data_IF_516700409874
#
_entry.id   IF_516700409874
#
_cell.length_a   1.000
_cell.length_b   1.000
_cell.length_c   1.000
_cell.angle_alpha   90.00
_cell.angle_beta   90.00
_cell.angle_gamma   90.00
#
_symmetry.space_group_name_H-M   'P 1'
#
loop_
_entity.id
_entity.type
_entity.pdbx_description
1 polymer ?
#
# COMPACT_ATOMS: atom_id res chain seq x y z
N UNK A 1 -5.65 -6.60 16.48
CA UNK A 1 -5.59 -7.30 15.15
C UNK A 1 -4.44 -7.49 14.85
N UNK A 2 -3.98 -8.85 14.30
CA UNK A 2 -3.00 -9.43 13.76
C UNK A 2 -2.52 -9.14 12.42
N UNK A 3 -2.25 -7.83 11.95
CA UNK A 3 -1.44 -7.93 10.54
C UNK A 3 -0.62 -9.04 10.04
N UNK A 4 -1.03 -9.42 9.28
CA UNK A 4 -0.53 -11.03 8.63
C UNK A 4 0.42 -10.29 8.10
N UNK A 5 1.91 -10.48 8.64
CA UNK A 5 3.33 -10.19 7.76
C UNK A 5 2.73 -10.98 6.07
N UNK A 6 2.68 -10.08 5.06
CA UNK A 6 2.74 -10.43 4.18
C UNK A 6 4.23 -10.28 3.39
N UNK A 7 4.56 -11.58 2.42
CA UNK A 7 5.87 -11.59 2.06
C UNK A 7 6.16 -10.68 0.89
N UNK A 8 7.01 -9.88 0.60
CA UNK A 8 7.05 -8.84 -0.29
C UNK A 8 7.01 -10.16 -1.88
N UNK A 9 7.76 -11.19 -1.66
CA UNK A 9 8.05 -12.10 -2.96
C UNK A 9 6.68 -12.41 -3.30
N UNK A 10 5.20 -12.76 -2.28
CA UNK A 10 4.16 -13.54 -2.38
C UNK A 10 3.37 -12.21 -3.40
N UNK A 11 3.80 -10.76 -3.03
CA UNK A 11 2.72 -10.11 -3.68
C UNK A 11 3.18 -9.89 -4.94
N UNK A 12 4.71 -9.87 -5.46
CA UNK A 12 5.26 -10.32 -7.26
C UNK A 12 4.40 -11.19 -7.46
N UNK A 13 4.63 -12.47 -7.14
CA UNK A 13 5.11 -13.20 -7.68
C UNK A 13 3.26 -13.76 -7.76
N UNK A 14 2.41 -13.38 -7.06
CA UNK A 14 0.88 -13.66 -6.97
C UNK A 14 0.26 -12.44 -8.26
N UNK A 15 0.68 -11.14 -8.36
CA UNK A 15 0.74 -10.49 -9.13
C UNK A 15 0.80 -10.68 -10.60
N UNK A 16 2.38 -11.30 -10.51
CA UNK A 16 2.19 -11.97 -12.08
C UNK A 16 1.40 -13.35 -12.62
N UNK A 17 1.27 -14.12 -11.69
CA UNK A 17 0.50 -15.74 -12.13
C UNK A 17 -1.21 -14.82 -12.27
N UNK A 18 -1.70 -13.93 -11.71
CA UNK A 18 -3.26 -13.85 -11.87
C UNK A 18 -3.45 -12.78 -13.00
N UNK A 19 -2.78 -12.01 -13.74
CA UNK A 19 -2.38 -11.17 -14.27
C UNK A 19 -2.86 -9.86 -13.82
N UNK A 20 -2.64 -9.25 -12.72
CA UNK A 20 -2.72 -8.19 -11.56
C UNK A 20 -4.12 -8.14 -10.96
N UNK A 21 -4.63 -9.95 -10.85
CA UNK A 21 -6.07 -9.55 -10.12
C UNK A 21 -5.32 -9.41 -8.41
N UNK A 22 -4.47 -10.71 -8.11
CA UNK A 22 -4.17 -10.55 -6.60
C UNK A 22 -3.70 -8.53 -6.32
N UNK A 23 -3.30 -8.19 -7.02
CA UNK A 23 -2.55 -6.54 -6.85
C UNK A 23 -3.73 -5.67 -6.44
N UNK A 24 -4.69 -6.05 -7.11
CA UNK A 24 -5.55 -5.25 -6.70
C UNK A 24 -6.14 -5.89 -5.13
N UNK A 25 -6.21 -7.14 -4.87
CA UNK A 25 -6.78 -7.59 -3.20
C UNK A 25 -5.76 -6.92 -2.34
N UNK A 26 -4.45 -7.29 -2.66
CA UNK A 26 -3.40 -6.41 -2.17
C UNK A 26 -3.86 -5.21 -1.72
N UNK A 27 -3.95 -3.97 -2.56
CA UNK A 27 -4.30 -2.77 -2.50
C UNK A 27 -5.23 -2.67 -1.36
N UNK A 28 -6.82 -3.51 -1.72
CA UNK A 28 -7.51 -3.70 -1.02
C UNK A 28 -7.25 -3.67 0.52
N UNK A 29 -6.38 -5.26 1.36
CA UNK A 29 -6.00 -5.48 2.46
C UNK A 29 -5.12 -4.55 3.12
N UNK A 30 -4.03 -3.64 2.51
CA UNK A 30 -3.08 -2.98 2.48
C UNK A 30 -3.91 -1.47 3.51
N UNK A 31 -5.26 -1.27 2.64
CA UNK A 31 -5.90 -0.26 2.95
C UNK A 31 -6.59 -0.35 4.02
N UNK A 32 -7.17 -1.40 4.14
CA UNK A 32 -7.96 -1.53 5.34
C UNK A 32 -6.97 -1.52 6.64
N UNK A 33 -5.84 -2.38 6.40
CA UNK A 33 -4.81 -2.55 7.27
C UNK A 33 -4.31 -1.46 8.22
N UNK A 34 -3.81 -0.22 6.98
CA UNK A 34 -3.63 1.41 7.51
C UNK A 34 -4.32 1.85 7.99
N UNK A 35 -5.46 1.83 7.26
CA UNK A 35 -6.84 2.37 8.19
C UNK A 35 -7.16 1.99 9.82
N UNK A 36 -7.57 0.50 9.76
CA UNK A 36 -7.32 -0.01 11.44
C UNK A 36 -6.19 0.63 12.23
N UNK A 37 -5.19 0.44 11.33
CA UNK A 37 -3.48 0.79 12.40
C UNK A 37 -3.57 2.18 12.67
N UNK A 38 -4.22 3.06 11.63
CA UNK A 38 -4.62 4.90 12.11
C UNK A 38 -5.77 4.68 12.98
N UNK A 39 -6.64 4.15 13.04
CA UNK A 39 -8.23 4.08 13.78
C UNK A 39 -9.11 5.42 13.29
N UNK A 40 -8.92 5.73 11.48
CA UNK A 40 -9.73 6.42 10.90
C UNK A 40 -10.10 6.40 10.11
N UNK A 41 -11.39 6.17 9.27
CA UNK A 41 -12.55 5.69 8.71
C UNK A 41 -11.96 6.87 7.22
N UNK A 42 -10.61 7.18 6.24
CA UNK A 42 -10.83 7.26 5.63
C UNK A 42 -10.90 6.37 4.03
N UNK A 43 -10.48 6.27 2.98
CA UNK A 43 -11.14 5.92 1.88
C UNK A 43 -10.89 4.34 2.03
N UNK A 44 -12.05 3.51 1.87
CA UNK A 44 -12.09 2.16 2.08
C UNK A 44 -10.62 1.75 1.08
N UNK A 45 -10.93 0.34 1.34
CA UNK A 45 -10.34 -0.74 -0.02
C UNK A 45 -10.89 -0.37 -1.41
N UNK A 46 -12.22 -1.10 -1.01
CA UNK A 46 -13.56 -1.26 -1.64
C UNK A 46 -13.58 -0.07 -2.69
N UNK A 47 -13.53 1.45 -2.00
CA UNK A 47 -13.54 2.53 -2.80
C UNK A 47 -12.64 2.40 -3.78
N UNK A 48 -11.44 2.34 -3.18
CA UNK A 48 -10.05 2.47 -4.28
C UNK A 48 -10.23 1.35 -4.92
N UNK A 49 -10.36 0.09 -4.93
CA UNK A 49 -10.87 -0.34 -6.26
C UNK A 49 -11.76 0.11 -6.94
N UNK A 50 -12.97 0.70 -6.73
CA UNK A 50 -13.58 1.42 -7.26
C UNK A 50 -13.44 2.11 -8.25
N UNK A 51 -12.94 3.57 -7.24
CA UNK A 51 -12.19 4.63 -8.03
C UNK A 51 -10.65 4.27 -9.37
N UNK A 52 -10.42 3.04 -9.06
CA UNK A 52 -9.40 3.26 -9.40
C UNK A 52 -9.51 2.11 -11.07
N UNK A 53 -10.78 1.61 -10.98
CA UNK A 53 -11.72 0.97 -12.32
C UNK A 53 -12.37 2.85 -12.88
N UNK A 54 -12.94 3.01 -12.18
CA UNK A 54 -13.68 4.21 -13.13
C UNK A 54 -12.74 5.22 -13.98
N UNK A 55 -11.56 5.12 -12.43
CA UNK A 55 -10.66 6.31 -13.28
C UNK A 55 -9.69 5.76 -14.30
N UNK A 56 -10.13 4.48 -14.81
CA UNK A 56 -9.12 3.95 -15.80
C UNK A 56 -7.66 3.53 -15.34
N UNK A 57 -7.29 3.29 -13.78
CA UNK A 57 -6.00 3.51 -13.37
C UNK A 57 -5.59 4.25 -12.89
N UNK A 58 -5.84 5.94 -13.20
CA UNK A 58 -5.77 6.82 -12.47
C UNK A 58 -5.60 7.39 -10.96
N UNK A 59 -6.80 7.13 -10.57
CA UNK A 59 -6.72 6.68 -9.34
C UNK A 59 -5.87 5.99 -8.24
N UNK A 60 -4.97 4.82 -8.92
CA UNK A 60 -4.47 3.80 -8.17
C UNK A 60 -3.07 4.80 -8.35
N UNK A 61 -2.72 5.82 -9.04
CA UNK A 61 -1.11 6.91 -9.02
C UNK A 61 -1.56 7.33 -7.79
N UNK A 62 -2.82 8.21 -7.52
CA UNK A 62 -2.96 8.89 -6.57
C UNK A 62 -2.98 7.96 -5.33
N UNK A 63 -3.58 6.66 -5.25
CA UNK A 63 -3.67 5.94 -4.20
C UNK A 63 -1.78 5.64 -3.71
N UNK A 64 -0.97 5.47 -4.35
CA UNK A 64 0.15 5.32 -4.47
C UNK A 64 0.27 6.45 -3.25
N UNK A 65 0.92 7.88 -4.10
CA UNK A 65 0.95 9.17 -3.13
C UNK A 65 0.60 9.45 -1.78
N UNK A 66 -0.82 8.73 -1.57
CA UNK A 66 -1.57 8.72 -0.70
C UNK A 66 -1.26 7.46 0.17
N UNK A 67 -0.66 6.86 0.08
CA UNK A 67 -0.70 5.71 0.88
C UNK A 67 0.60 5.80 1.76
N UNK A 68 2.06 6.34 1.07
CA UNK A 68 3.35 7.17 1.56
C UNK A 68 2.76 7.56 2.44
N UNK A 69 1.94 9.20 2.65
CA UNK A 69 1.81 9.76 3.47
C UNK A 69 1.61 8.96 5.09
N UNK A 70 0.65 8.09 4.46
CA UNK A 70 -0.25 7.18 5.51
C UNK A 70 0.68 6.65 6.30
N UNK A 71 1.52 5.37 5.78
CA UNK A 71 2.73 5.03 6.08
C UNK A 71 3.75 5.63 6.97
N UNK A 72 4.00 6.60 6.39
CA UNK A 72 5.21 7.88 7.50
C UNK A 72 4.49 7.97 8.61
N UNK A 73 3.08 8.15 8.54
CA UNK A 73 2.20 8.51 10.15
C UNK A 73 1.71 7.70 10.79
N UNK A 74 1.90 6.24 10.31
CA UNK A 74 2.47 4.64 10.73
C UNK A 74 3.57 4.80 11.55
N UNK A 75 4.40 5.01 10.54
CA UNK A 75 6.13 4.75 11.21
C UNK A 75 5.98 6.11 12.79
N UNK A 76 5.68 7.31 12.51
CA UNK A 76 5.42 8.36 13.52
C UNK A 76 4.53 7.39 14.37
N UNK A 77 3.91 7.15 14.31
CA UNK A 77 2.66 6.44 15.49
C UNK A 77 3.22 5.12 16.33
N UNK A 78 3.99 4.47 15.66
CA UNK A 78 4.48 3.26 16.12
C UNK A 78 6.40 3.19 16.46
N UNK A 79 6.56 4.89 16.76
CA UNK A 79 7.97 5.49 16.58
C UNK A 79 8.75 4.41 16.54
N UNK A 80 8.67 4.14 14.86
CA UNK A 80 9.99 3.71 14.48
C UNK A 80 10.63 4.47 13.59
N UNK A 81 11.87 4.59 13.01
CA UNK A 81 12.22 5.75 11.62
C UNK A 81 11.27 5.87 10.84
N UNK A 82 10.83 7.00 10.29
CA UNK A 82 10.08 7.24 9.54
C UNK A 82 10.35 7.99 8.20
N UNK A 83 10.55 7.68 6.93
CA UNK A 83 10.78 7.65 5.90
C UNK A 83 9.46 8.23 4.95
N UNK A 84 9.66 9.67 4.22
CA UNK A 84 8.46 9.92 3.41
C UNK A 84 8.54 9.34 2.05
N UNK A 85 8.06 8.38 1.54
CA UNK A 85 8.24 7.67 0.18
C UNK A 85 7.30 8.22 -0.54
N UNK A 86 6.74 8.85 -0.41
CA UNK A 86 5.27 9.35 -1.20
C UNK A 86 5.43 9.66 -2.28
N UNK A 87 6.61 10.64 -2.94
CA UNK A 87 6.89 10.89 -3.96
C UNK A 87 7.57 10.00 -4.56
N UNK A 88 8.24 9.28 -4.18
CA UNK A 88 9.04 7.83 -5.03
C UNK A 88 7.77 7.06 -5.20
N UNK A 89 6.94 6.71 -4.75
CA UNK A 89 5.99 5.74 -4.62
C UNK A 89 5.45 5.84 -6.12
N UNK A 90 5.01 7.73 -5.90
CA UNK A 90 4.18 8.03 -7.13
C UNK A 90 4.93 8.26 -8.18
N UNK A 91 6.07 8.60 -8.53
CA UNK A 91 6.96 8.74 -9.54
C UNK A 91 7.53 7.02 -10.40
N UNK A 92 7.50 5.93 -9.22
CA UNK A 92 7.45 5.00 -9.55
C UNK A 92 6.33 4.24 -10.64
N UNK A 93 5.02 5.05 -9.84
CA UNK A 93 3.83 4.01 -10.04
C UNK A 93 3.56 4.84 -11.91
N UNK A 94 4.21 5.94 -11.90
CA UNK A 94 3.70 6.68 -12.86
C UNK A 94 4.60 6.24 -14.16
N UNK A 95 5.89 5.76 -14.08
CA UNK A 95 6.85 5.25 -15.02
C UNK A 95 6.26 3.36 -15.17
N UNK A 96 5.73 3.04 -14.17
CA UNK A 96 4.93 1.95 -14.73
C UNK A 96 5.90 0.91 -13.75
N UNK A 97 6.66 0.92 -12.67
CA UNK A 97 7.43 0.04 -11.61
C UNK A 97 6.59 0.38 -10.29
N UNK A 98 4.79 -0.02 -10.58
CA UNK A 98 4.10 -0.18 -8.95
C UNK A 98 4.45 -1.29 -8.79
N UNK A 99 5.13 -2.21 -9.30
CA UNK A 99 6.14 -3.46 -8.25
C UNK A 99 6.60 -3.19 -7.39
N UNK A 100 7.66 -2.41 -7.38
CA UNK A 100 8.29 -1.58 -6.97
C UNK A 100 7.83 -0.68 -5.43
N UNK A 101 6.87 0.03 -5.70
CA UNK A 101 6.20 0.74 -5.28
C UNK A 101 5.73 -0.02 -4.16
N UNK A 102 4.75 -1.19 -4.73
CA UNK A 102 3.78 -2.04 -3.44
C UNK A 102 5.60 -2.94 -2.72
N UNK A 103 6.38 -3.38 -3.02
CA UNK A 103 7.86 -3.81 -2.57
C UNK A 103 8.19 -2.77 -1.52
N UNK A 104 8.58 -1.57 -1.62
CA UNK A 104 8.43 -0.22 -0.42
C UNK A 104 6.86 -0.32 0.36
N UNK A 105 6.10 -0.34 -0.54
CA UNK A 105 5.10 -0.27 0.97
C UNK A 105 5.01 -1.31 1.88
N UNK A 106 4.91 -2.62 1.46
CA UNK A 106 5.28 -3.39 2.12
C UNK A 106 6.20 -3.97 3.00
N UNK A 107 7.48 -3.81 2.39
CA UNK A 107 8.70 -3.79 3.30
C UNK A 107 8.51 -2.37 4.92
N UNK A 108 7.93 -1.12 4.09
CA UNK A 108 7.89 -0.36 5.27
C UNK A 108 6.56 -0.72 6.64
N UNK A 109 5.57 -1.75 5.74
CA UNK A 109 4.64 -2.00 6.87
C UNK A 109 5.05 -3.28 8.04
N UNK A 110 6.08 -3.94 7.38
CA UNK A 110 6.26 -5.08 7.82
C UNK A 110 7.55 -4.82 8.72
N UNK A 111 8.12 -3.36 8.88
CA UNK A 111 9.16 -2.51 9.53
C UNK A 111 8.08 -2.33 10.70
N UNK A 112 6.98 -1.79 10.81
CA UNK A 112 6.03 -1.33 11.45
C UNK A 112 5.58 -2.43 12.37
N UNK A 113 4.97 -3.31 11.71
CA UNK A 113 4.32 -4.97 12.59
C UNK A 113 5.56 -5.46 13.15
N UNK A 114 6.29 -5.71 12.80
CA UNK A 114 7.60 -6.57 13.38
C UNK A 114 8.14 -5.82 14.82
N UNK A 115 7.56 -4.41 15.31
CA UNK A 115 7.56 -3.27 16.09
C UNK A 115 6.69 -3.85 17.51
N UNK A 116 5.45 -4.31 16.53
CA UNK A 116 3.93 -4.03 17.81
C UNK A 116 4.12 -5.43 18.26
#
# INVERSE_FOLDING_TARGET
MKSRERSVVLVILFSLITCGIYFLYWMYATTEDVNAYLGDNDTSGVLVLLFGIITCGIYVLYWYYKMGKRISYCQEKASVRVSDDSIVLLLLSVFGFSIISAAIIQSNLNNIWNVN
#
